data_IF_634370585102
#
_entry.id   IF_634370585102
#
_cell.length_a   1.000
_cell.length_b   1.000
_cell.length_c   1.000
_cell.angle_alpha   90.00
_cell.angle_beta   90.00
_cell.angle_gamma   90.00
#
_symmetry.space_group_name_H-M   'P 1'
#
loop_
_entity.id
_entity.type
_entity.pdbx_description
1 polymer ?
#
# COMPACT_ATOMS: atom_id res chain seq x y z
N UNK A 1 -19.95 -3.82 11.14
CA UNK A 1 -18.87 -3.31 10.05
C UNK A 1 -18.12 -4.09 9.56
N UNK A 2 -18.49 -3.52 8.02
CA UNK A 2 -17.96 -4.47 6.88
C UNK A 2 -16.49 -3.92 6.91
N UNK A 3 -15.57 -5.36 6.48
CA UNK A 3 -13.72 -4.94 6.44
C UNK A 3 -13.61 -4.29 5.45
N UNK A 4 -12.61 -3.28 4.76
CA UNK A 4 -12.35 -2.68 3.45
C UNK A 4 -12.00 -3.89 2.70
N UNK A 5 -12.61 -4.16 1.64
CA UNK A 5 -12.41 -5.10 0.69
C UNK A 5 -11.10 -5.16 0.19
N UNK A 6 -10.03 -4.57 0.47
CA UNK A 6 -8.88 -4.01 -0.22
C UNK A 6 -8.58 -3.41 -1.32
N UNK A 7 -8.47 -2.04 -1.29
CA UNK A 7 -8.37 -1.66 -3.21
C UNK A 7 -6.38 -1.79 -3.02
N UNK A 8 -6.15 -2.65 -3.96
CA UNK A 8 -4.67 -3.04 -4.09
C UNK A 8 -4.59 -2.38 -5.66
N UNK A 9 -3.62 -1.34 -5.63
CA UNK A 9 -3.05 -0.42 -6.66
C UNK A 9 -1.84 -0.50 -7.18
N UNK A 10 -1.08 -0.92 -8.42
CA UNK A 10 0.68 -1.30 -8.69
C UNK A 10 0.65 0.61 -8.75
N UNK A 11 1.78 0.81 -8.64
CA UNK A 11 2.32 2.06 -8.32
C UNK A 11 3.34 2.12 -9.26
N UNK A 12 3.73 3.73 -9.96
CA UNK A 12 3.96 4.16 -11.21
C UNK A 12 5.21 4.82 -11.02
N UNK A 13 6.27 5.13 -12.15
CA UNK A 13 7.40 5.61 -11.87
C UNK A 13 8.63 5.44 -11.13
N UNK A 14 9.21 6.07 -9.99
CA UNK A 14 10.39 5.37 -9.65
C UNK A 14 9.86 4.21 -8.60
N UNK A 15 8.71 4.00 -7.91
CA UNK A 15 7.95 2.82 -7.52
C UNK A 15 7.00 1.78 -8.74
N UNK A 16 7.28 1.47 -9.33
CA UNK A 16 7.37 0.54 -10.28
C UNK A 16 8.34 -1.01 -9.83
N UNK A 17 7.00 -1.89 -9.52
CA UNK A 17 6.72 -2.96 -9.27
C UNK A 17 6.33 -3.03 -7.66
N UNK A 18 6.41 -1.75 -6.61
CA UNK A 18 5.42 -1.68 -5.98
C UNK A 18 3.84 -1.76 -5.71
N UNK A 19 3.28 -2.27 -4.63
CA UNK A 19 1.71 -2.38 -4.71
C UNK A 19 1.15 -1.11 -3.37
N UNK A 20 0.02 -0.29 -3.77
CA UNK A 20 -0.38 0.15 -2.52
C UNK A 20 -1.67 -0.76 -1.96
N UNK A 21 -1.58 -1.02 -0.85
CA UNK A 21 -2.91 -1.64 -0.64
C UNK A 21 -3.97 -0.73 0.58
N UNK A 22 -4.77 -0.33 0.01
CA UNK A 22 -5.69 0.28 1.02
C UNK A 22 -6.47 -0.15 2.23
N UNK A 23 -6.58 0.29 3.55
CA UNK A 23 -7.15 -0.48 4.58
C UNK A 23 -7.36 0.72 4.69
N UNK A 24 -8.49 1.10 5.23
CA UNK A 24 -9.64 2.55 5.79
C UNK A 24 -8.81 3.64 4.69
N UNK A 25 -8.41 4.89 5.88
CA UNK A 25 -7.64 5.93 5.97
C UNK A 25 -5.96 5.23 6.16
N UNK A 26 -5.59 4.24 6.37
CA UNK A 26 -4.42 3.50 5.64
C UNK A 26 -3.29 3.21 4.63
N UNK A 27 -2.35 3.23 3.91
CA UNK A 27 -1.85 2.75 3.17
C UNK A 27 -0.88 2.11 3.47
N UNK A 28 -0.76 1.55 3.09
CA UNK A 28 0.17 -0.55 2.79
C UNK A 28 1.08 0.11 1.38
N UNK A 29 2.20 0.18 1.57
CA UNK A 29 3.37 -0.21 0.41
C UNK A 29 4.09 -1.49 0.78
N UNK A 30 4.25 -2.25 -0.43
CA UNK A 30 4.58 -3.06 -0.24
C UNK A 30 5.22 -4.00 -1.87
N UNK A 31 6.01 -4.83 -1.73
CA UNK A 31 6.66 -5.48 -3.03
C UNK A 31 6.25 -6.72 -2.79
N UNK A 32 6.35 -7.80 -4.10
CA UNK A 32 6.11 -8.96 -3.64
C UNK A 32 7.27 -9.69 -3.87
N UNK A 33 8.13 -10.19 -3.15
CA UNK A 33 9.81 -11.00 -3.56
C UNK A 33 9.30 -12.87 -3.95
N UNK A 34 9.36 -13.73 -4.42
CA UNK A 34 9.07 -15.06 -4.66
C UNK A 34 7.72 -14.97 -3.97
N UNK A 35 7.90 -15.96 -3.09
CA UNK A 35 6.45 -16.45 -2.08
C UNK A 35 6.32 -14.82 -1.53
N UNK A 36 7.10 -14.07 -0.96
CA UNK A 36 6.91 -13.50 0.53
C UNK A 36 6.77 -11.92 -0.37
N UNK A 37 5.72 -11.30 0.93
CA UNK A 37 5.15 -9.55 0.74
C UNK A 37 5.86 -8.94 1.62
N UNK A 38 7.07 -7.81 1.17
CA UNK A 38 7.96 -7.10 2.14
C UNK A 38 6.31 -5.94 2.03
N UNK A 39 6.50 -5.61 3.43
CA UNK A 39 6.11 -4.24 3.97
C UNK A 39 7.60 -3.21 3.74
N UNK A 40 6.93 -2.59 2.78
CA UNK A 40 8.11 -1.37 2.83
C UNK A 40 7.71 0.02 4.06
N UNK A 41 6.04 0.49 3.69
CA UNK A 41 5.56 1.73 4.36
C UNK A 41 4.83 1.81 5.03
N UNK A 42 3.93 2.02 5.74
CA UNK A 42 3.08 1.87 6.60
C UNK A 42 2.23 3.51 6.68
N UNK A 43 1.84 4.16 5.92
CA UNK A 43 0.86 5.53 6.31
C UNK A 43 -0.53 6.14 6.46
N UNK A 44 -0.74 6.77 7.17
CA UNK A 44 -2.23 7.79 7.02
C UNK A 44 -2.48 8.11 6.09
N UNK A 45 -3.31 8.79 5.49
CA UNK A 45 -3.57 9.49 4.38
C UNK A 45 -3.45 10.80 4.56
N UNK A 46 -3.59 11.28 5.95
CA UNK A 46 -3.29 12.78 6.22
C UNK A 46 -1.83 13.10 6.06
N UNK A 47 -1.06 12.31 6.29
CA UNK A 47 0.31 12.24 6.21
C UNK A 47 1.05 13.15 5.21
N UNK A 48 0.41 12.70 3.92
CA UNK A 48 0.97 12.73 2.56
C UNK A 48 0.76 14.14 2.62
N UNK A 49 0.09 15.14 3.44
CA UNK A 49 0.04 16.56 3.29
C UNK A 49 0.98 17.67 4.23
N UNK A 50 1.78 16.54 5.00
CA UNK A 50 2.72 17.54 5.87
C UNK A 50 4.10 17.18 5.40
#
# INVERSE_FOLDING_TARGET
SKLPQGNIKPLSGKLKGYFRLRVGKWRVIFKRIGQDFIIVDIRHRGDAYR
#
